data_IF_115838993746
#
_entry.id   IF_115838993746
#
_cell.length_a   1.000
_cell.length_b   1.000
_cell.length_c   1.000
_cell.angle_alpha   90.00
_cell.angle_beta   90.00
_cell.angle_gamma   90.00
#
_symmetry.space_group_name_H-M   'P 1'
#
loop_
_entity.id
_entity.type
_entity.pdbx_description
1 polymer ?
#
# COMPACT_ATOMS: atom_id res chain seq x y z
N UNK A 1 0.67 -7.60 -6.20
CA UNK A 1 -0.27 -7.82 -5.46
C UNK A 1 -0.60 -6.48 -5.09
N UNK A 2 -1.97 -5.97 -5.32
CA UNK A 2 -2.42 -4.94 -4.92
C UNK A 2 -3.83 -3.96 -3.90
N UNK A 3 -3.71 -4.97 -2.99
CA UNK A 3 -4.93 -4.90 -2.46
C UNK A 3 -4.74 -5.62 -1.11
N UNK A 4 -4.51 -4.63 0.08
CA UNK A 4 -4.41 -4.77 1.42
C UNK A 4 -5.76 -5.46 1.87
N UNK A 5 -5.53 -6.96 2.36
CA UNK A 5 -6.53 -7.46 2.72
C UNK A 5 -7.00 -7.30 4.16
N UNK A 6 -8.10 -7.00 5.03
CA UNK A 6 -8.40 -6.70 6.46
C UNK A 6 -7.64 -8.40 7.10
N UNK A 7 -7.01 -7.59 8.56
CA UNK A 7 -7.02 -8.64 9.68
C UNK A 7 -8.05 -9.93 9.63
N UNK A 8 -7.45 -10.69 9.66
CA UNK A 8 -8.45 -12.22 9.70
C UNK A 8 -9.84 -12.28 8.62
N UNK A 9 -8.89 -11.64 7.95
CA UNK A 9 -10.00 -12.08 5.91
C UNK A 9 -9.99 -13.52 5.84
N UNK A 10 -11.12 -13.47 5.46
CA UNK A 10 -11.30 -15.46 5.32
C UNK A 10 -11.52 -16.19 6.92
N UNK A 11 -11.36 -15.44 7.97
CA UNK A 11 -11.23 -16.57 8.68
C UNK A 11 -12.15 -15.81 9.45
N UNK A 12 -12.35 -14.60 10.47
CA UNK A 12 -13.17 -14.03 11.04
C UNK A 12 -14.90 -13.95 10.20
N UNK A 13 -15.59 -14.54 10.63
CA UNK A 13 -17.45 -14.06 9.80
C UNK A 13 -17.34 -13.10 9.82
N UNK A 14 -17.11 -11.84 10.99
CA UNK A 14 -17.52 -10.78 10.89
C UNK A 14 -17.04 -9.65 10.18
N UNK A 15 -15.43 -10.08 9.71
CA UNK A 15 -14.95 -9.49 8.35
C UNK A 15 -15.47 -9.40 6.85
N UNK A 16 -15.54 -8.20 6.57
CA UNK A 16 -16.08 -8.08 5.02
C UNK A 16 -15.54 -9.42 4.07
N UNK A 17 -15.43 -9.97 3.14
CA UNK A 17 -15.32 -10.63 2.12
C UNK A 17 -15.61 -10.03 0.74
N UNK A 18 -14.76 -10.13 -0.15
CA UNK A 18 -14.98 -9.57 -1.70
C UNK A 18 -14.56 -7.88 -1.75
N UNK A 19 -13.97 -7.90 -0.75
CA UNK A 19 -13.18 -6.44 -0.68
C UNK A 19 -11.80 -6.27 -0.37
N UNK A 20 -11.17 -5.33 -0.68
CA UNK A 20 -9.83 -4.97 -0.17
C UNK A 20 -9.32 -3.24 -0.62
N UNK A 21 -8.36 -3.22 0.39
CA UNK A 21 -7.94 -1.53 -0.02
C UNK A 21 -6.54 -1.49 -0.91
N UNK A 22 -7.08 -0.69 -1.92
CA UNK A 22 -5.89 -0.45 -3.13
C UNK A 22 -5.12 0.72 -2.89
N UNK A 23 -3.78 0.91 -2.82
CA UNK A 23 -3.17 1.86 -2.81
C UNK A 23 -2.87 2.77 -3.71
N UNK A 24 -3.09 4.22 -4.09
CA UNK A 24 -2.67 4.63 -5.07
C UNK A 24 -1.87 6.16 -5.23
N UNK A 25 -0.86 6.21 -6.19
CA UNK A 25 -0.51 7.48 -6.06
C UNK A 25 -1.57 8.71 -6.24
N UNK A 26 -1.38 10.18 -6.18
CA UNK A 26 -2.02 11.42 -6.49
C UNK A 26 -2.67 11.08 -7.90
N UNK A 27 -2.36 10.62 -8.48
CA UNK A 27 -2.11 10.42 -10.07
C UNK A 27 -3.16 9.49 -10.63
N UNK A 28 -3.66 8.42 -9.69
CA UNK A 28 -4.37 7.81 -9.91
C UNK A 28 -3.71 5.81 -10.39
N UNK A 29 -2.14 6.11 -10.28
CA UNK A 29 -0.98 4.92 -10.70
C UNK A 29 -1.57 4.11 -9.44
N UNK A 30 -1.82 2.76 -9.68
CA UNK A 30 -2.11 1.36 -8.47
C UNK A 30 -0.27 1.25 -7.91
N UNK A 31 -0.27 1.47 -6.27
CA UNK A 31 0.88 0.84 -6.45
C UNK A 31 0.83 -0.58 -6.01
N UNK A 32 2.24 -1.48 -6.56
CA UNK A 32 2.12 -3.00 -5.63
C UNK A 32 2.77 -3.23 -4.48
N UNK A 33 2.36 -4.03 -3.49
CA UNK A 33 2.63 -4.11 -2.20
C UNK A 33 3.85 -4.61 -2.29
N UNK A 34 4.60 -4.71 -1.22
CA UNK A 34 5.93 -5.64 -1.33
C UNK A 34 5.30 -6.76 -0.19
N UNK A 35 5.65 -7.93 -1.32
CA UNK A 35 5.15 -9.34 -0.76
C UNK A 35 5.60 -10.18 0.42
N UNK A 36 7.28 -9.60 0.44
CA UNK A 36 8.27 -10.76 0.67
C UNK A 36 9.24 -9.62 1.12
N UNK A 37 10.35 -9.77 2.29
CA UNK A 37 11.51 -9.08 1.89
C UNK A 37 12.91 -10.16 2.04
N UNK A 38 12.34 -11.80 1.76
CA UNK A 38 13.44 -12.75 1.46
C UNK A 38 13.16 -13.29 0.11
N UNK A 39 14.04 -13.68 -0.72
CA UNK A 39 14.68 -14.17 -2.01
C UNK A 39 15.32 -12.92 -2.71
N UNK A 40 15.48 -13.42 -4.18
CA UNK A 40 16.13 -12.54 -5.28
C UNK A 40 14.70 -11.49 -5.71
N UNK A 41 13.93 -10.84 -4.69
CA UNK A 41 12.69 -10.00 -4.81
C UNK A 41 13.67 -9.21 -6.46
N UNK A 42 13.07 -9.36 -7.22
CA UNK A 42 13.56 -8.30 -8.76
C UNK A 42 13.34 -7.02 -7.62
N UNK A 43 14.18 -6.31 -8.36
CA UNK A 43 13.92 -4.61 -8.14
C UNK A 43 12.59 -4.04 -8.17
N UNK A 44 12.38 -2.49 -8.53
CA UNK A 44 11.43 -1.93 -8.97
C UNK A 44 10.17 -2.17 -8.81
N UNK A 45 9.53 -1.46 -9.26
CA UNK A 45 7.67 -1.18 -9.21
C UNK A 45 6.47 -2.55 -9.25
N UNK A 46 7.24 -3.77 -9.85
CA UNK A 46 6.71 -4.86 -9.58
C UNK A 46 6.77 -5.30 -8.41
N UNK A 47 7.58 -5.38 -7.88
CA UNK A 47 8.20 -5.81 -6.34
C UNK A 47 7.77 -4.87 -5.14
N UNK A 48 7.10 -3.96 -5.46
CA UNK A 48 6.60 -2.65 -4.74
C UNK A 48 7.76 -1.98 -4.18
N UNK A 49 8.79 -2.00 -4.63
CA UNK A 49 9.66 -1.19 -4.54
C UNK A 49 9.76 0.52 -5.38
N UNK A 50 9.66 1.82 -4.74
CA UNK A 50 9.09 3.08 -5.41
C UNK A 50 10.77 3.87 -4.95
N UNK A 51 10.84 4.79 -5.74
CA UNK A 51 11.89 5.92 -5.79
C UNK A 51 10.90 6.84 -4.31
N UNK A 52 11.49 6.65 -3.31
CA UNK A 52 11.62 7.57 -2.19
C UNK A 52 10.79 8.98 -2.88
N UNK A 53 12.12 9.48 -3.40
CA UNK A 53 11.21 11.03 -4.08
C UNK A 53 10.20 11.37 -4.86
N UNK A 54 9.77 10.00 -5.64
CA UNK A 54 8.47 10.13 -6.14
C UNK A 54 7.26 10.29 -5.41
N UNK A 55 6.64 11.76 -6.33
CA UNK A 55 5.58 11.84 -5.42
C UNK A 55 5.56 13.18 -4.73
N UNK A 56 6.50 12.96 -3.96
CA UNK A 56 6.68 13.57 -2.48
C UNK A 56 7.35 15.30 -2.39
N UNK A 57 6.60 15.96 -1.57
CA UNK A 57 6.65 17.30 -1.86
C UNK A 57 7.94 17.75 -0.54
N UNK A 58 8.63 18.22 -0.96
CA UNK A 58 9.87 18.94 -0.14
C UNK A 58 9.20 19.95 0.99
N UNK A 59 9.63 19.96 2.43
CA UNK A 59 9.66 20.96 2.87
C UNK A 59 10.80 22.00 3.33
N UNK A 60 10.50 23.33 4.03
CA UNK A 60 11.77 23.77 4.12
C UNK A 60 12.71 22.93 5.07
N UNK A 61 14.58 23.19 4.80
CA UNK A 61 15.44 23.29 5.41
C UNK A 61 15.80 23.88 6.32
N UNK A 62 16.02 22.43 7.38
CA UNK A 62 16.14 23.20 8.60
C UNK A 62 17.40 22.76 9.47
N UNK A 63 18.64 23.29 9.77
CA UNK A 63 19.52 22.35 9.92
C UNK A 63 20.19 21.68 8.91
N UNK A 64 20.47 21.76 7.78
CA UNK A 64 21.06 20.91 6.64
C UNK A 64 19.92 20.08 6.54
N UNK A 65 18.88 19.98 6.95
CA UNK A 65 17.80 18.83 6.81
C UNK A 65 16.47 18.98 5.99
N UNK A 66 16.11 18.33 5.06
CA UNK A 66 14.88 18.32 3.94
C UNK A 66 14.10 17.36 4.24
N UNK A 67 12.89 17.76 4.85
CA UNK A 67 11.61 16.45 5.32
C UNK A 67 11.10 16.70 3.96
N UNK A 68 10.69 15.13 3.59
CA UNK A 68 9.54 15.38 2.28
C UNK A 68 8.27 13.95 3.03
N UNK A 69 7.12 14.78 2.41
CA UNK A 69 5.62 14.50 2.23
C UNK A 69 5.23 13.73 1.42
N UNK A 70 5.07 12.22 0.98
CA UNK A 70 4.47 11.68 0.33
C UNK A 70 2.80 11.30 0.20
N UNK A 71 2.05 12.04 -0.22
CA UNK A 71 0.66 11.50 -0.16
C UNK A 71 0.16 10.07 -0.95
N UNK A 72 -0.27 9.56 -0.66
CA UNK A 72 -1.07 8.18 -1.03
C UNK A 72 -2.55 7.92 -1.13
N UNK A 73 -3.27 7.87 -2.06
CA UNK A 73 -4.73 7.47 -1.95
C UNK A 73 -5.33 6.17 -1.35
N UNK A 74 -5.96 5.90 -0.59
CA UNK A 74 -6.53 4.46 -0.17
C UNK A 74 -8.04 4.81 -0.54
N UNK A 75 -8.04 3.56 -1.07
CA UNK A 75 -9.37 3.13 -1.62
C UNK A 75 -10.18 1.44 -1.47
N UNK A 76 -11.27 1.64 -0.67
CA UNK A 76 -11.71 0.10 -0.36
C UNK A 76 -12.59 -0.20 -1.79
N UNK A 77 -12.50 -0.86 -1.95
CA UNK A 77 -12.79 -1.89 -3.66
C UNK A 77 -13.15 -3.27 -3.43
N UNK A 78 -14.32 -3.45 -4.20
CA UNK A 78 -14.83 -4.95 -4.79
C UNK A 78 -13.45 -5.23 -5.65
N UNK A 79 -13.41 -6.63 -5.01
CA UNK A 79 -12.15 -7.67 -5.65
C UNK A 79 -12.79 -8.41 -6.94
N UNK A 80 -11.94 -8.14 -7.91
CA UNK A 80 -12.56 -8.55 -9.09
C UNK A 80 -13.20 -10.46 -8.67
N UNK A 81 -14.30 -10.44 -9.82
CA UNK A 81 -15.03 -11.84 -9.23
C UNK A 81 -14.95 -12.48 -7.88
N UNK A 82 -15.03 -11.39 -6.88
CA UNK A 82 -15.44 -11.88 -5.86
C UNK A 82 -16.83 -10.99 -5.10
N UNK A 83 -17.83 -11.83 -4.11
CA UNK A 83 -19.12 -11.40 -3.97
C UNK A 83 -18.72 -10.92 -2.81
N UNK A 84 -19.07 -9.50 -2.95
CA UNK A 84 -18.72 -8.79 -1.06
C UNK A 84 -19.77 -9.10 -0.46
N UNK A 85 -19.50 -9.26 0.71
CA UNK A 85 -20.06 -9.36 1.83
C UNK A 85 -19.97 -8.48 3.03
N UNK A 86 -21.27 -7.56 3.97
CA UNK A 86 -20.82 -6.65 4.52
C UNK A 86 -19.64 -7.29 5.85
N UNK A 87 -19.39 -6.50 6.53
CA UNK A 87 -18.29 -6.64 7.67
C UNK A 87 -17.58 -5.35 8.35
N UNK A 88 -16.64 -5.88 8.93
CA UNK A 88 -15.50 -4.52 9.25
C UNK A 88 -14.41 -5.20 8.39
N UNK A 89 -14.03 -3.43 8.18
CA UNK A 89 -12.96 -3.77 6.99
C UNK A 89 -12.08 -3.07 7.98
N UNK A 90 -10.76 -3.59 8.15
CA UNK A 90 -8.96 -2.96 9.10
C UNK A 90 -8.13 -3.57 8.46
N UNK A 91 -7.22 -3.28 7.99
CA UNK A 91 -5.99 -3.72 7.21
C UNK A 91 -4.83 -2.84 7.82
N UNK A 92 -3.45 -3.76 7.94
CA UNK A 92 -1.97 -3.19 8.11
C UNK A 92 -1.32 -3.00 7.44
N UNK A 93 -1.03 -2.05 6.66
CA UNK A 93 0.32 -1.81 5.83
C UNK A 93 1.85 -1.33 6.27
N UNK A 94 2.70 -2.14 6.04
CA UNK A 94 3.56 -1.10 6.32
C UNK A 94 4.44 -0.94 5.74
N UNK A 95 5.41 0.87 5.96
CA UNK A 95 6.25 1.26 5.24
C UNK A 95 7.78 0.51 5.57
N UNK A 96 8.39 0.54 4.60
CA UNK A 96 9.82 -0.01 4.34
C UNK A 96 10.83 0.97 3.66
N UNK A 97 12.05 1.32 4.08
CA UNK A 97 12.49 2.24 3.21
C UNK A 97 14.11 1.31 3.42
N UNK A 98 14.37 0.92 2.19
CA UNK A 98 16.14 0.75 2.34
C UNK A 98 16.41 1.36 1.44
N UNK A 99 18.01 1.98 2.23
CA UNK A 99 19.35 3.01 1.81
C UNK A 99 20.38 2.27 0.92
N UNK A 100 20.03 2.14 -0.14
CA UNK A 100 21.56 1.87 -0.49
C UNK A 100 23.05 2.50 -0.95
#
# INVERSE_FOLDING_TARGET
MSYLLSDGYGTDPLVASGVGIQISRPNGTVLNLLSTLSGSVLGGNNAGWYPVLDDATPGAVVSGVTTYTKTVNATLKALPGKTVTAGKVTATAQVIIQVQ
#
